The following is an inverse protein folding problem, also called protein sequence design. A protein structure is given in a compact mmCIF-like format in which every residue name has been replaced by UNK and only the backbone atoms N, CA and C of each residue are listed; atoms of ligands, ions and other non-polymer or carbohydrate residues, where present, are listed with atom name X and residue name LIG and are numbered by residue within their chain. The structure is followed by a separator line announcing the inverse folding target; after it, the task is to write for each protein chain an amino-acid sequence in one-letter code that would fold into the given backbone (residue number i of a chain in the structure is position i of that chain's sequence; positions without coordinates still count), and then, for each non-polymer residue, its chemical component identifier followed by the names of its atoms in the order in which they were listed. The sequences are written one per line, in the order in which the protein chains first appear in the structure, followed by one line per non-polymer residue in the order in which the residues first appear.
data_IF_074966959617
#
_entry.id   IF_074966959617
#
_cell.length_a   1.000
_cell.length_b   1.000
_cell.length_c   1.000
_cell.angle_alpha   90.00
_cell.angle_beta   90.00
_cell.angle_gamma   90.00
#
_symmetry.space_group_name_H-M   'P 1'
#
loop_
_entity.id
_entity.type
_entity.pdbx_description
1 polymer ?
#
# COMPACT_ATOMS: atom_id res chain seq x y z
N UNK A 1 15.56 15.91 13.30
CA UNK A 1 15.09 14.50 13.59
C UNK A 1 15.90 13.52 13.29
N UNK A 2 16.45 12.37 13.94
CA UNK A 2 17.62 11.45 14.00
C UNK A 2 16.28 10.39 12.50
N UNK A 3 16.92 10.26 11.52
CA UNK A 3 16.31 9.46 10.52
C UNK A 3 16.44 7.79 10.68
N UNK A 4 16.39 7.22 11.99
CA UNK A 4 16.83 5.82 12.20
C UNK A 4 15.26 5.23 11.83
N UNK A 5 14.20 5.87 13.44
CA UNK A 5 12.83 5.15 12.58
C UNK A 5 11.83 5.85 12.65
N UNK A 6 10.49 5.82 12.27
CA UNK A 6 9.44 6.91 12.49
C UNK A 6 8.35 6.11 12.98
N UNK A 7 7.95 6.65 13.88
CA UNK A 7 6.76 6.50 14.69
C UNK A 7 5.85 7.67 14.87
N UNK A 8 4.64 6.94 14.20
CA UNK A 8 3.05 8.23 14.49
C UNK A 8 2.22 7.45 15.20
N UNK A 9 1.78 7.98 16.27
CA UNK A 9 0.25 7.66 16.82
C UNK A 9 -1.10 8.17 16.00
N UNK A 10 -1.99 7.40 16.72
CA UNK A 10 -3.45 7.89 16.42
C UNK A 10 -3.75 9.44 16.92
N UNK A 11 -4.23 10.14 15.70
CA UNK A 11 -4.74 11.08 15.78
C UNK A 11 -3.64 12.31 15.27
N UNK A 12 -2.53 11.84 15.14
CA UNK A 12 -1.22 12.61 14.13
C UNK A 12 -1.15 12.76 13.21
N UNK A 13 -2.22 13.94 12.59
CA UNK A 13 -2.08 14.83 11.27
C UNK A 13 -1.27 15.87 10.26
N UNK A 14 -0.53 15.16 9.45
CA UNK A 14 0.13 15.81 8.87
C UNK A 14 -0.22 16.40 7.57
N UNK A 15 -0.26 18.21 7.40
CA UNK A 15 -0.56 18.60 5.94
C UNK A 15 0.64 19.62 5.75
N UNK A 16 1.42 18.90 4.72
CA UNK A 16 1.96 20.52 3.99
C UNK A 16 0.86 21.29 3.06
N UNK A 17 1.50 22.26 2.92
CA UNK A 17 1.08 23.48 2.25
C UNK A 17 1.98 23.31 0.79
N UNK A 18 2.58 22.48 0.50
CA UNK A 18 3.69 22.26 -0.28
C UNK A 18 3.22 21.14 -1.37
N UNK A 19 3.96 21.08 -2.64
CA UNK A 19 3.17 19.77 -3.17
C UNK A 19 2.89 18.76 -2.93
N UNK A 20 4.14 18.33 -2.42
CA UNK A 20 4.34 17.21 -2.18
C UNK A 20 4.56 17.06 -0.50
N UNK A 21 4.85 15.54 0.11
CA UNK A 21 4.99 15.26 1.30
C UNK A 21 5.55 14.04 1.68
N UNK A 22 6.64 14.19 2.26
CA UNK A 22 7.68 12.85 2.31
C UNK A 22 7.99 12.04 3.32
N UNK A 23 7.76 11.34 3.79
CA UNK A 23 8.42 10.69 5.21
C UNK A 23 9.54 9.68 4.50
N UNK A 24 10.80 9.68 5.34
CA UNK A 24 11.47 8.95 4.42
C UNK A 24 12.31 8.45 6.23
N UNK A 25 12.38 7.31 6.58
CA UNK A 25 13.72 6.61 7.34
C UNK A 25 14.11 5.77 7.34
N UNK A 26 15.46 5.36 7.40
CA UNK A 26 16.47 4.54 7.38
C UNK A 26 15.85 3.19 8.08
N UNK A 27 15.45 3.06 9.14
CA UNK A 27 14.82 1.93 10.21
C UNK A 27 13.23 1.61 9.39
N UNK A 28 12.02 1.21 10.74
CA UNK A 28 11.05 1.00 10.31
C UNK A 28 10.29 2.20 10.16
N UNK A 29 9.13 2.40 9.68
CA UNK A 29 8.19 3.49 9.84
C UNK A 29 6.83 2.97 10.03
N UNK A 30 6.08 3.51 11.40
CA UNK A 30 5.40 2.75 11.63
C UNK A 30 4.02 3.91 11.62
N UNK A 31 3.02 3.96 11.15
CA UNK A 31 1.98 4.91 11.25
C UNK A 31 0.79 4.02 11.54
N UNK A 32 -0.05 4.49 12.58
CA UNK A 32 -1.40 4.24 13.38
C UNK A 32 -1.68 5.31 13.59
N UNK A 33 -3.58 5.08 12.79
CA UNK A 33 -4.34 6.49 12.84
C UNK A 33 -3.55 7.62 12.52
N UNK A 34 -2.80 7.77 11.61
CA UNK A 34 -2.52 8.87 10.63
C UNK A 34 -3.12 9.44 9.25
N UNK A 35 -3.34 10.79 9.46
CA UNK A 35 -3.85 11.47 8.65
C UNK A 35 -2.37 12.33 7.72
N UNK A 36 -2.24 11.68 6.39
CA UNK A 36 -1.64 12.42 5.41
C UNK A 36 -2.25 13.31 4.74
N UNK A 37 -1.84 14.73 4.52
CA UNK A 37 -2.36 15.46 3.11
C UNK A 37 -0.86 16.03 2.76
N UNK A 38 -1.72 16.29 1.15
CA UNK A 38 -0.38 17.23 0.43
C UNK A 38 -1.06 17.19 -0.54
N UNK A 39 -0.98 18.66 -1.35
CA UNK A 39 -1.59 18.99 -2.60
C UNK A 39 -1.61 17.73 -3.68
N UNK A 40 -0.15 17.18 -3.87
CA UNK A 40 0.23 16.92 -5.45
C UNK A 40 0.36 15.41 -5.13
N UNK A 41 1.33 15.45 -4.15
CA UNK A 41 1.92 13.68 -3.90
C UNK A 41 2.03 13.66 -2.53
N UNK A 42 2.07 12.26 -2.05
CA UNK A 42 2.75 12.03 -0.63
C UNK A 42 3.58 10.58 -1.02
N UNK A 43 4.63 10.53 -0.14
CA UNK A 43 5.42 9.68 -0.16
C UNK A 43 5.71 8.92 1.37
N UNK A 44 6.18 7.45 1.39
CA UNK A 44 6.45 7.02 2.23
C UNK A 44 7.64 6.29 2.13
N UNK A 45 8.96 6.24 2.43
CA UNK A 45 9.80 5.72 2.32
C UNK A 45 10.72 4.81 3.64
N UNK A 46 10.97 3.50 3.72
CA UNK A 46 11.70 3.32 4.32
C UNK A 46 13.08 2.16 3.85
N UNK A 47 14.12 1.97 4.59
CA UNK A 47 15.69 1.42 4.37
C UNK A 47 15.05 -0.14 4.62
N UNK A 48 13.63 -0.31 5.51
CA UNK A 48 13.54 -1.68 6.01
C UNK A 48 12.15 -2.04 6.16
N UNK A 49 11.10 -2.02 7.07
CA UNK A 49 9.97 -2.56 7.20
C UNK A 49 8.55 -1.05 7.17
N UNK A 50 7.93 -1.06 6.92
CA UNK A 50 6.24 -0.68 6.54
C UNK A 50 5.39 -0.68 7.38
N UNK A 51 4.91 -0.48 8.45
CA UNK A 51 3.46 -0.63 8.65
C UNK A 51 2.74 0.68 9.24
N UNK A 52 1.51 -0.08 8.18
CA UNK A 52 0.26 1.05 7.95
C UNK A 52 -0.92 0.54 8.76
N UNK A 53 -1.37 1.51 9.74
CA UNK A 53 -2.60 0.85 10.26
C UNK A 53 -3.51 2.50 10.49
N UNK A 54 -4.98 1.98 10.03
CA UNK A 54 -5.79 2.97 10.00
C UNK A 54 -5.64 4.27 9.43
N UNK A 55 -4.97 4.32 8.25
CA UNK A 55 -4.04 5.19 8.15
C UNK A 55 -4.86 5.47 6.63
N UNK A 56 -4.78 7.20 6.85
CA UNK A 56 -5.72 8.25 5.55
C UNK A 56 -4.28 9.02 5.12
N UNK A 57 -4.56 8.98 3.55
CA UNK A 57 -3.80 10.12 2.68
C UNK A 57 -4.80 10.69 1.69
N UNK A 58 -5.04 11.92 1.72
CA UNK A 58 -5.47 12.97 0.79
C UNK A 58 -4.36 13.54 -0.41
N UNK A 59 -4.76 13.17 -1.87
CA UNK A 59 -3.84 14.23 -2.19
C UNK A 59 -4.38 13.95 -3.95
N UNK A 60 -3.86 14.52 -4.58
CA UNK A 60 -4.40 15.19 -6.19
C UNK A 60 -3.82 14.15 -7.27
N UNK A 61 -2.88 13.58 -6.95
CA UNK A 61 -2.01 13.20 -7.73
C UNK A 61 -1.37 11.79 -7.53
N UNK A 62 -0.85 11.34 -6.80
CA UNK A 62 -0.09 10.18 -6.08
C UNK A 62 0.23 9.84 -5.01
N UNK A 63 0.20 8.76 -4.56
CA UNK A 63 0.73 8.03 -3.53
C UNK A 63 1.52 6.70 -3.64
N UNK A 64 2.82 7.14 -2.84
CA UNK A 64 3.73 5.93 -3.34
C UNK A 64 4.46 5.39 -2.08
N UNK A 65 4.30 4.39 -1.53
CA UNK A 65 4.89 3.49 -0.42
C UNK A 65 5.78 2.81 -0.58
N UNK A 66 7.34 2.96 -0.28
CA UNK A 66 8.52 2.06 -0.40
C UNK A 66 8.76 1.48 1.02
N UNK A 67 9.10 0.41 0.83
CA UNK A 67 9.58 -0.70 1.97
C UNK A 67 10.69 -1.59 1.49
N UNK A 68 12.28 -1.76 2.04
CA UNK A 68 13.22 -2.08 1.67
C UNK A 68 13.17 -3.90 1.80
N UNK A 69 11.56 -4.41 2.66
CA UNK A 69 11.49 -5.93 3.15
C UNK A 69 10.42 -5.76 3.73
N UNK A 70 9.26 -5.50 4.45
CA UNK A 70 8.17 -5.88 4.24
C UNK A 70 7.20 -4.52 4.43
N UNK A 71 6.04 -4.66 3.82
CA UNK A 71 5.28 -3.47 3.75
C UNK A 71 3.86 -4.34 4.33
N UNK A 72 3.21 -4.09 5.37
CA UNK A 72 1.95 -4.26 5.91
C UNK A 72 1.35 -3.23 6.24
N UNK A 73 0.18 -3.24 5.55
CA UNK A 73 -0.98 -2.46 5.40
C UNK A 73 -2.45 -2.60 6.15
N UNK A 74 -2.64 -2.14 6.98
CA UNK A 74 -4.45 -2.53 7.32
C UNK A 74 -5.11 -1.77 7.56
N UNK A 75 -6.16 -1.19 6.46
CA UNK A 75 -6.91 0.18 7.43
C UNK A 75 -6.03 0.92 5.89
N UNK A 76 -5.95 1.15 4.71
CA UNK A 76 -5.97 2.75 4.18
C UNK A 76 -7.17 3.04 3.11
N UNK A 77 -7.34 4.53 3.70
CA UNK A 77 -8.14 5.22 3.07
C UNK A 77 -7.38 6.25 2.23
N UNK A 78 -8.01 5.95 0.76
CA UNK A 78 -7.29 7.10 -0.19
C UNK A 78 -8.51 8.19 -0.78
N UNK A 79 -8.38 9.12 -0.95
CA UNK A 79 -8.60 10.22 -1.82
C UNK A 79 -9.76 9.19 -2.78
N UNK A 80 -11.06 9.48 -3.52
CA UNK A 80 -12.09 8.86 -4.37
C UNK A 80 -11.24 9.07 -5.83
N UNK A 81 -10.72 10.28 -6.17
CA UNK A 81 -9.96 10.71 -6.97
C UNK A 81 -8.99 10.70 -7.57
N UNK A 82 -7.70 9.49 -6.35
CA UNK A 82 -6.68 9.35 -6.71
C UNK A 82 -6.06 9.24 -7.69
N UNK A 83 -4.97 9.14 -9.22
CA UNK A 83 -5.10 8.73 -9.89
C UNK A 83 -4.19 7.75 -10.06
N UNK A 84 -3.18 7.67 -9.30
CA UNK A 84 -1.89 6.67 -8.86
C UNK A 84 -1.57 6.09 -7.54
N UNK A 85 -1.72 5.22 -7.72
CA UNK A 85 -1.03 4.13 -6.29
C UNK A 85 0.35 3.53 -6.18
N UNK A 86 1.43 3.32 -5.78
CA UNK A 86 2.16 2.62 -6.02
C UNK A 86 3.04 2.36 -4.83
N UNK A 87 3.25 0.78 -4.34
CA UNK A 87 3.50 0.77 -3.14
C UNK A 87 4.55 -0.36 -3.54
N UNK A 88 6.05 -0.95 -3.23
CA UNK A 88 7.21 -1.34 -3.37
C UNK A 88 7.65 -2.20 -2.19
N UNK A 89 7.78 -3.15 -2.25
CA UNK A 89 8.69 -4.01 -0.72
C UNK A 89 8.80 -5.65 -1.60
N UNK A 90 9.80 -5.99 -0.77
CA UNK A 90 10.09 -7.51 -1.06
C UNK A 90 8.54 -8.40 -1.01
N UNK A 91 7.74 -8.06 0.48
CA UNK A 91 6.82 -8.98 0.60
C UNK A 91 5.86 -7.64 0.97
N UNK A 92 4.53 -7.52 0.50
CA UNK A 92 3.44 -6.72 0.51
C UNK A 92 2.26 -7.40 1.04
N UNK A 93 1.60 -7.05 2.47
CA UNK A 93 0.58 -7.97 2.84
C UNK A 93 -0.15 -6.67 3.30
N UNK A 94 -1.70 -6.88 2.10
CA UNK A 94 -2.53 -5.97 2.66
C UNK A 94 -3.85 -7.03 3.46
N UNK A 95 -4.75 -6.11 3.95
CA UNK A 95 -5.84 -6.02 4.99
C UNK A 95 -6.56 -4.82 4.83
N UNK A 96 -8.01 -4.97 4.19
CA UNK A 96 -9.03 -3.69 4.90
C UNK A 96 -8.66 -2.81 3.74
N UNK A 97 -8.73 -3.07 2.58
CA UNK A 97 -8.56 -1.91 1.59
C UNK A 97 -9.34 -1.68 0.50
N UNK A 98 -10.06 -0.83 0.46
CA UNK A 98 -10.81 -0.47 -0.79
C UNK A 98 -10.05 0.28 -1.62
N UNK A 99 -9.33 -0.43 -3.02
CA UNK A 99 -8.67 0.55 -3.82
C UNK A 99 -9.69 1.09 -4.58
N UNK A 100 -9.85 2.53 -5.07
CA UNK A 100 -10.88 3.23 -5.77
C UNK A 100 -10.60 2.76 -6.88
N UNK A 101 -11.96 2.36 -7.63
CA UNK A 101 -11.62 2.12 -9.46
C UNK A 101 -10.71 3.08 -10.23
N UNK A 102 -11.00 4.23 -10.01
CA UNK A 102 -10.40 5.03 -10.83
C UNK A 102 -9.03 5.11 -10.68
N UNK A 103 -8.70 4.61 -9.41
CA UNK A 103 -6.79 4.51 -9.14
C UNK A 103 -6.26 3.83 -10.11
N UNK A 104 -5.11 4.10 -10.59
CA UNK A 104 -3.68 2.74 -10.96
C UNK A 104 -3.29 2.45 -9.59
N UNK A 105 -3.41 1.17 -9.21
CA UNK A 105 -2.51 0.61 -8.45
C UNK A 105 -1.47 -0.30 -9.36
N UNK A 106 -0.31 0.09 -8.26
CA UNK A 106 0.98 -0.88 -9.01
C UNK A 106 1.91 -1.42 -7.87
N UNK A 107 1.84 -2.75 -7.60
CA UNK A 107 2.17 -3.47 -6.28
C UNK A 107 3.62 -3.86 -7.04
N UNK A 108 4.44 -3.68 -6.64
CA UNK A 108 5.67 -4.60 -7.01
C UNK A 108 6.68 -4.73 -5.46
N UNK A 109 6.17 -6.57 -6.36
CA UNK A 109 7.33 -7.28 -4.91
C UNK A 109 8.45 -8.13 -5.53
N UNK A 110 8.95 -8.81 -4.38
CA UNK A 110 9.92 -9.42 -5.13
C UNK A 110 10.03 -10.51 -6.07
N UNK A 111 9.14 -11.27 -5.92
CA UNK A 111 9.05 -12.46 -6.81
C UNK A 111 7.65 -12.23 -7.75
N UNK A 112 6.92 -10.68 -7.60
CA UNK A 112 6.06 -10.31 -8.32
C UNK A 112 4.71 -11.68 -8.38
N UNK A 113 3.99 -11.27 -9.45
CA UNK A 113 2.66 -11.83 -9.83
C UNK A 113 3.07 -13.07 -9.90
N UNK A 114 1.37 -13.90 -9.47
CA UNK A 114 1.16 -15.57 -9.38
C UNK A 114 0.50 -15.41 -10.96
N UNK A 115 1.38 -16.69 -11.86
CA UNK A 115 0.53 -16.44 -12.92
C UNK A 115 0.81 -15.40 -14.12
N UNK A 116 1.65 -14.77 -13.86
CA UNK A 116 1.45 -13.30 -14.40
C UNK A 116 1.14 -11.90 -14.33
N UNK A 117 -0.24 -12.32 -13.20
CA UNK A 117 -1.75 -11.56 -12.88
C UNK A 117 -2.06 -11.38 -11.43
N UNK A 118 -1.86 -12.64 -10.32
CA UNK A 118 -2.10 -12.14 -9.53
C UNK A 118 -1.98 -12.01 -8.23
N UNK A 119 -2.72 -11.67 -7.37
CA UNK A 119 -1.64 -12.28 -5.53
C UNK A 119 -1.90 -13.24 -5.45
N UNK A 120 -1.75 -13.62 -3.73
CA UNK A 120 -2.21 -14.52 -3.03
C UNK A 120 -3.35 -13.63 -2.43
N UNK A 121 -5.04 -14.79 -2.62
CA UNK A 121 -6.14 -14.58 -1.78
C UNK A 121 -6.11 -15.19 -0.35
N UNK A 122 -6.62 -14.48 0.48
CA UNK A 122 -7.03 -14.82 2.09
C UNK A 122 -5.75 -15.04 2.89
N UNK A 123 -6.54 -15.75 3.75
CA UNK A 123 -5.67 -15.95 4.97
C UNK A 123 -4.66 -17.27 5.60
N UNK A 124 -5.65 -18.59 4.42
CA UNK A 124 -4.88 -19.60 4.65
C UNK A 124 -3.78 -19.99 3.76
N UNK A 125 -3.22 -19.21 3.00
CA UNK A 125 -1.90 -19.06 2.29
C UNK A 125 -0.95 -18.78 3.42
N UNK A 126 0.14 -19.90 3.30
CA UNK A 126 1.16 -19.79 4.20
C UNK A 126 2.36 -19.34 4.25
N UNK A 127 2.64 -18.95 5.61
CA UNK A 127 4.05 -17.49 5.47
C UNK A 127 4.71 -17.72 4.47
N UNK A 128 5.06 -19.20 4.30
CA UNK A 128 6.46 -19.43 3.21
C UNK A 128 5.83 -18.96 1.87
N UNK A 129 4.72 -19.31 1.01
CA UNK A 129 4.31 -18.77 0.05
C UNK A 129 3.78 -17.16 -0.18
N UNK A 130 3.72 -16.56 0.92
CA UNK A 130 3.87 -15.11 1.13
C UNK A 130 4.55 -14.34 1.05
N UNK A 131 6.08 -15.01 1.11
CA UNK A 131 7.50 -14.21 1.19
C UNK A 131 7.35 -13.76 -0.04
N UNK A 132 8.01 -13.04 -0.49
CA UNK A 132 8.34 -12.93 -1.80
C UNK A 132 7.50 -12.39 -2.79
N UNK A 133 5.99 -11.88 -2.12
CA UNK A 133 4.78 -11.79 -2.51
C UNK A 133 3.87 -10.67 -2.68
N UNK A 134 2.99 -10.39 -3.78
CA UNK A 134 1.98 -9.29 -3.26
C UNK A 134 0.65 -10.22 -2.63
N UNK A 135 0.39 -10.24 -1.40
CA UNK A 135 -0.78 -10.57 -0.66
C UNK A 135 -2.10 -9.84 0.05
N UNK A 136 -3.15 -10.58 -0.59
CA UNK A 136 -4.59 -10.26 -0.65
C UNK A 136 -5.11 -10.74 0.78
N UNK A 137 -4.94 -10.40 1.91
CA UNK A 137 -4.79 -11.43 3.21
C UNK A 137 -6.65 -11.51 3.48
N UNK A 138 -6.96 -9.73 3.68
CA UNK A 138 -8.56 -10.18 4.35
C UNK A 138 -9.13 -8.49 3.91
N UNK A 139 -10.02 -8.67 3.30
CA UNK A 139 -11.54 -8.18 2.93
C UNK A 139 -10.30 -6.63 2.00
N UNK A 140 -9.98 -7.05 0.94
CA UNK A 140 -9.49 -6.40 -0.34
C UNK A 140 -10.71 -6.24 -0.87
N UNK A 141 -10.64 -4.81 -1.89
CA UNK A 141 -12.08 -4.49 -2.82
C UNK A 141 -11.50 -3.76 -3.82
N UNK A 142 -11.98 -3.34 -4.92
CA UNK A 142 -11.77 -2.85 -5.97
C UNK A 142 -12.54 -1.78 -6.38
N UNK A 143 -13.37 -0.42 -5.91
CA UNK A 143 -14.76 0.15 -5.89
C UNK A 143 -15.66 -0.66 -5.46
N UNK A 144 -15.17 -0.90 -4.18
CA UNK A 144 -16.44 -1.53 -3.67
C UNK A 144 -16.92 -2.82 -3.75
N UNK A 145 -15.99 -3.35 -4.62
CA UNK A 145 -16.38 -5.06 -5.07
C UNK A 145 -14.96 -5.77 -4.48
N UNK A 146 -15.34 -7.49 -4.01
CA UNK A 146 -14.31 -8.04 -3.42
C UNK A 146 -13.33 -8.93 -4.16
N UNK A 147 -12.12 -8.36 -4.07
CA UNK A 147 -11.04 -9.27 -4.36
C UNK A 147 -10.35 -10.49 -3.56
N UNK A 148 -11.60 -11.06 -3.87
CA UNK A 148 -11.20 -12.60 -3.13
C UNK A 148 -10.88 -13.90 -3.90
N UNK A 149 -10.71 -13.68 -4.82
CA UNK A 149 -10.09 -14.91 -5.93
C UNK A 149 -10.15 -14.46 -7.20
N UNK A 150 -9.39 -15.31 -8.23
CA UNK A 150 -9.29 -14.85 -9.90
C UNK A 150 -10.49 -14.45 -10.64
N UNK A 151 -11.37 -14.54 -10.11
CA UNK A 151 -12.67 -14.90 -10.61
C UNK A 151 -13.30 -13.43 -10.52
N UNK A 152 -13.28 -12.56 -9.51
CA UNK A 152 -13.09 -11.58 -8.48
C UNK A 152 -12.36 -10.18 -9.29
N UNK A 153 -11.45 -10.86 -9.20
CA UNK A 153 -10.13 -10.26 -9.82
C UNK A 153 -10.02 -9.61 -11.01
N UNK A 154 -10.39 -11.23 -12.08
CA UNK A 154 -10.71 -11.01 -13.59
C UNK A 154 -11.32 -9.40 -13.74
N UNK A 155 -12.79 -9.77 -12.96
CA UNK A 155 -13.96 -8.90 -13.18
C UNK A 155 -13.47 -7.57 -12.55
N UNK A 156 -12.87 -6.84 -11.55
CA UNK A 156 -12.55 -5.49 -10.51
C UNK A 156 -11.69 -5.54 -10.56
N UNK A 157 -10.65 -6.29 -10.61
CA UNK A 157 -9.13 -5.89 -10.37
C UNK A 157 -8.42 -5.15 -11.33
N UNK A 158 -9.18 -4.95 -12.54
CA UNK A 158 -8.56 -3.95 -13.77
C UNK A 158 -7.49 -2.83 -13.16
N UNK A 159 -7.63 -2.35 -12.49
CA UNK A 159 -7.08 -1.36 -12.22
C UNK A 159 -5.76 -1.54 -11.59
N UNK A 160 -5.17 -2.92 -11.27
CA UNK A 160 -4.11 -3.46 -10.09
C UNK A 160 -3.59 -3.94 -11.10
N UNK A 161 -1.67 -3.37 -11.05
CA UNK A 161 -1.04 -4.41 -11.66
C UNK A 161 -0.09 -4.81 -10.58
N UNK A 162 0.90 -5.84 -10.66
CA UNK A 162 1.74 -6.52 -10.20
C UNK A 162 2.67 -7.02 -10.57
N UNK A 163 3.65 -6.33 -9.95
CA UNK A 163 5.32 -6.04 -10.93
C UNK A 163 5.88 -6.77 -10.10
N UNK A 164 7.24 -6.83 -10.39
CA UNK A 164 8.89 -7.49 -10.03
C UNK A 164 9.55 -6.00 -9.72
N UNK A 165 10.33 -6.03 -8.31
CA UNK A 165 10.79 -5.17 -8.18
C UNK A 165 12.30 -5.04 -9.17
N UNK A 166 12.60 -3.82 -9.35
CA UNK A 166 13.38 -3.89 -10.59
C UNK A 166 14.92 -4.30 -9.88
#
# INVERSE_FOLDING_TARGET
MSGDSLEMQDGSSFKSSLAELVLAARGDVLLQGARLESAREVAIRSMRDVQLSNFTVSTSEKVRIMANRDLHVDGLYLSQNLPSLIMEATTIRLRNIDFPSATQVQLNSLKGAIDGRYPNFGTSVPQTQQLGRVNFLENIRSGGNPLIDRVSFDQFGGNIKIGKLP
#
